data_IF_664524059173
#
_entry.id   IF_664524059173
#
_cell.length_a   1.000
_cell.length_b   1.000
_cell.length_c   1.000
_cell.angle_alpha   90.00
_cell.angle_beta   90.00
_cell.angle_gamma   90.00
#
_symmetry.space_group_name_H-M   'P 1'
#
loop_
_entity.id
_entity.type
_entity.pdbx_description
1 polymer ?
#
# COMPACT_ATOMS: atom_id res chain seq x y z
N UNK A 1 -7.77 -3.41 -25.34
CA UNK A 1 -6.79 -2.50 -24.99
C UNK A 1 -5.60 -3.14 -24.27
N UNK A 2 -4.15 -2.55 -24.52
CA UNK A 2 -2.84 -3.22 -23.78
C UNK A 2 -2.33 -1.76 -23.28
N UNK A 3 -2.13 -2.52 -21.86
CA UNK A 3 -1.62 -1.15 -21.17
C UNK A 3 -0.28 -0.72 -21.43
N UNK A 4 0.20 0.24 -22.09
CA UNK A 4 1.44 1.07 -22.16
C UNK A 4 2.25 1.53 -21.31
N UNK A 5 2.89 1.75 -20.90
CA UNK A 5 4.03 2.49 -20.03
C UNK A 5 5.29 2.61 -20.78
N UNK A 6 4.94 3.03 -21.99
CA UNK A 6 6.48 4.10 -22.62
C UNK A 6 6.74 5.56 -22.40
N UNK A 7 7.86 5.65 -21.89
CA UNK A 7 7.88 7.25 -21.52
C UNK A 7 7.78 7.34 -20.29
N UNK A 8 7.47 6.25 -19.10
CA UNK A 8 6.84 6.32 -17.94
C UNK A 8 8.35 6.32 -17.19
N UNK A 9 8.25 7.03 -15.89
CA UNK A 9 9.57 6.48 -14.94
C UNK A 9 9.11 5.89 -14.00
N UNK A 10 9.67 4.53 -13.90
CA UNK A 10 8.78 3.93 -12.42
C UNK A 10 9.94 3.93 -11.09
N UNK A 11 9.72 4.10 -9.51
CA UNK A 11 10.66 3.78 -8.46
C UNK A 11 10.19 2.58 -8.10
N UNK A 12 10.65 1.50 -7.64
CA UNK A 12 10.30 0.40 -6.98
C UNK A 12 11.15 -0.08 -6.15
N UNK A 13 10.91 -0.08 -4.70
CA UNK A 13 11.22 -0.66 -3.14
C UNK A 13 11.40 -1.68 -3.24
N UNK A 14 12.46 -2.28 -2.22
CA UNK A 14 12.41 -3.54 -2.32
C UNK A 14 12.44 -4.42 -3.40
N UNK A 15 13.31 -4.02 -4.38
CA UNK A 15 13.27 -4.57 -5.41
C UNK A 15 14.63 -5.84 -5.94
N UNK A 16 15.58 -5.87 -5.13
CA UNK A 16 16.03 -6.90 -5.63
C UNK A 16 15.72 -8.25 -5.69
N UNK A 17 14.47 -8.62 -4.71
CA UNK A 17 13.85 -9.97 -5.16
C UNK A 17 12.29 -10.40 -5.20
N UNK A 18 12.09 -11.01 -4.50
CA UNK A 18 10.65 -11.32 -4.53
C UNK A 18 9.54 -10.58 -5.75
N UNK A 19 8.65 -10.47 -4.67
CA UNK A 19 7.69 -9.49 -5.28
C UNK A 19 7.81 -8.09 -5.84
N UNK A 20 8.99 -7.22 -5.71
CA UNK A 20 9.48 -5.75 -6.20
C UNK A 20 10.56 -6.15 -7.16
N UNK A 21 11.43 -7.34 -7.42
CA UNK A 21 11.78 -7.83 -7.94
C UNK A 21 10.69 -7.86 -9.46
N UNK A 22 9.68 -8.62 -9.45
CA UNK A 22 8.50 -9.20 -10.06
C UNK A 22 7.41 -7.85 -11.36
N UNK A 23 7.55 -7.40 -10.24
CA UNK A 23 6.81 -5.77 -10.06
C UNK A 23 7.90 -4.84 -11.29
N UNK A 24 9.29 -4.77 -10.83
CA UNK A 24 10.29 -4.07 -11.51
C UNK A 24 10.12 -4.56 -13.24
N UNK A 25 10.02 -5.99 -13.30
CA UNK A 25 10.05 -6.55 -14.37
C UNK A 25 8.98 -6.47 -15.16
N UNK A 26 8.01 -6.40 -14.13
CA UNK A 26 6.57 -6.08 -14.82
C UNK A 26 6.22 -4.78 -15.82
N UNK A 27 7.01 -4.12 -14.95
CA UNK A 27 6.66 -2.63 -15.44
C UNK A 27 7.11 -2.39 -16.53
N UNK A 28 9.01 -2.59 -16.85
CA UNK A 28 9.93 -3.15 -17.65
C UNK A 28 9.35 -3.18 -18.85
N UNK A 29 8.83 -4.59 -19.15
CA UNK A 29 8.52 -5.36 -19.57
C UNK A 29 7.35 -4.18 -20.64
N UNK A 30 6.21 -3.35 -19.77
CA UNK A 30 5.32 -2.86 -20.77
C UNK A 30 6.02 -1.31 -20.58
N UNK A 31 6.92 -1.44 -21.08
CA UNK A 31 8.02 0.40 -21.41
C UNK A 31 8.22 1.30 -20.61
N UNK A 32 8.06 1.14 -19.23
CA UNK A 32 9.11 2.07 -18.16
C UNK A 32 10.43 1.77 -18.27
N UNK A 33 10.37 2.75 -17.86
CA UNK A 33 12.55 3.12 -17.46
C UNK A 33 12.26 2.77 -15.51
N UNK A 34 12.95 1.71 -14.83
CA UNK A 34 12.71 1.88 -14.04
C UNK A 34 13.65 1.82 -13.03
N UNK A 35 14.07 2.55 -11.36
CA UNK A 35 14.66 2.24 -10.69
C UNK A 35 14.57 1.02 -9.68
N UNK A 36 15.80 0.19 -9.93
CA UNK A 36 15.64 -0.56 -9.14
C UNK A 36 15.94 -0.25 -7.39
N UNK A 37 15.55 -0.05 -6.26
CA UNK A 37 15.80 0.24 -5.41
C UNK A 37 16.14 -0.95 -4.27
N UNK A 38 16.96 -1.66 -3.72
CA UNK A 38 17.18 -2.23 -2.64
C UNK A 38 18.52 -2.35 -1.98
N UNK A 39 17.99 -1.96 -0.60
CA UNK A 39 19.27 -1.80 0.35
C UNK A 39 20.09 -3.17 0.19
N UNK A 40 19.36 -4.30 -0.15
CA UNK A 40 20.48 -5.53 -0.27
C UNK A 40 20.36 -6.34 1.01
N UNK A 41 19.61 -6.20 1.72
CA UNK A 41 19.50 -6.29 3.80
C UNK A 41 18.79 -7.98 3.47
N UNK A 42 18.88 -8.89 4.72
CA UNK A 42 18.01 -9.67 4.94
C UNK A 42 16.42 -9.53 5.33
N UNK A 43 15.63 -10.73 4.98
CA UNK A 43 14.29 -10.72 5.48
C UNK A 43 14.05 -9.41 6.92
N UNK A 44 15.06 -9.83 7.55
CA UNK A 44 15.18 -9.07 8.84
C UNK A 44 15.67 -7.66 8.95
N UNK A 45 15.98 -7.09 8.04
CA UNK A 45 16.52 -6.03 7.91
C UNK A 45 18.10 -5.95 8.46
N UNK A 46 18.41 -6.97 8.24
CA UNK A 46 20.68 -6.91 8.90
C UNK A 46 21.38 -6.85 7.47
N UNK A 47 22.26 -6.16 7.09
CA UNK A 47 23.38 -5.83 6.30
C UNK A 47 22.81 -5.30 4.94
N UNK A 48 23.86 -4.78 4.12
CA UNK A 48 23.47 -3.79 2.93
C UNK A 48 24.22 -4.47 1.73
N UNK A 49 23.41 -4.65 0.43
CA UNK A 49 24.50 -5.19 -0.72
C UNK A 49 23.99 -4.56 -1.87
N UNK A 50 24.14 -4.01 -2.97
CA UNK A 50 24.22 -3.09 -4.41
C UNK A 50 22.93 -4.74 -5.52
N UNK A 51 24.15 -5.72 -5.22
CA UNK A 51 24.41 -6.59 -5.80
C UNK A 51 23.15 -6.99 -6.69
N UNK A 52 22.12 -7.50 -5.79
CA UNK A 52 20.16 -7.99 -5.47
C UNK A 52 19.90 -7.00 -6.86
N UNK A 53 20.03 -5.34 -6.60
CA UNK A 53 19.40 -4.43 -7.56
C UNK A 53 19.95 -4.52 -8.84
N UNK A 54 21.55 -4.65 -8.96
CA UNK A 54 21.82 -4.92 -10.08
C UNK A 54 21.79 -6.20 -10.81
N UNK A 55 21.28 -7.13 -10.41
CA UNK A 55 21.14 -8.41 -11.08
C UNK A 55 19.37 -8.23 -11.75
N UNK A 56 19.04 -7.72 -10.85
CA UNK A 56 17.37 -7.11 -11.19
C UNK A 56 17.45 -6.07 -12.79
N UNK A 57 18.34 -5.40 -12.76
CA UNK A 57 18.31 -4.20 -13.26
C UNK A 57 19.56 -4.88 -15.16
N UNK A 58 20.09 -5.65 -14.58
CA UNK A 58 21.19 -6.64 -16.07
C UNK A 58 19.92 -7.56 -16.16
N UNK A 59 19.12 -7.83 -15.76
CA UNK A 59 18.06 -8.92 -16.30
C UNK A 59 17.28 -8.06 -17.10
N UNK A 60 16.39 -6.97 -16.57
CA UNK A 60 15.76 -6.06 -17.31
C UNK A 60 16.95 -5.46 -18.62
N UNK A 61 17.49 -4.86 -19.05
CA UNK A 61 18.36 -4.86 -19.90
C UNK A 61 18.50 -5.65 -21.52
N UNK A 62 18.89 -7.41 -20.39
CA UNK A 62 18.68 -8.52 -21.25
C UNK A 62 17.54 -8.88 -22.02
N UNK A 63 16.32 -8.68 -21.13
CA UNK A 63 14.74 -8.36 -21.88
C UNK A 63 15.20 -7.15 -22.53
N UNK A 64 14.93 -6.05 -22.94
CA UNK A 64 15.24 -4.77 -24.14
C UNK A 64 14.71 -3.40 -22.95
N UNK A 65 14.67 -3.64 -22.22
CA UNK A 65 14.50 -2.41 -20.71
C UNK A 65 15.38 -1.70 -20.39
N UNK A 66 15.13 -0.93 -19.86
CA UNK A 66 15.74 0.29 -19.55
C UNK A 66 15.97 0.39 -17.85
N UNK A 67 16.66 -0.01 -17.02
CA UNK A 67 16.64 0.23 -15.81
C UNK A 67 17.95 0.96 -15.06
N UNK A 68 17.94 1.04 -13.73
CA UNK A 68 19.59 1.51 -12.98
C UNK A 68 19.10 1.33 -11.53
N UNK A 69 20.51 0.75 -10.66
CA UNK A 69 20.26 0.09 -9.52
C UNK A 69 20.13 0.99 -8.29
N UNK A 70 19.61 1.02 -7.38
CA UNK A 70 19.62 2.38 -5.76
C UNK A 70 20.23 1.28 -4.79
N UNK A 71 20.64 1.66 -3.84
CA UNK A 71 20.81 0.87 -2.63
C UNK A 71 20.43 1.74 -1.16
N UNK A 72 19.18 3.08 -2.01
CA UNK A 72 19.18 3.63 -0.41
C UNK A 72 18.59 3.17 0.36
N UNK A 73 18.23 3.44 1.59
CA UNK A 73 17.32 2.97 2.65
C UNK A 73 16.32 3.71 2.93
N UNK A 74 15.08 3.34 2.28
CA UNK A 74 13.90 4.02 2.63
C UNK A 74 13.60 4.87 3.86
N UNK A 75 14.22 4.40 5.01
CA UNK A 75 14.29 4.63 6.75
C UNK A 75 15.23 6.22 6.13
N UNK A 76 15.98 6.34 5.38
CA UNK A 76 17.41 7.37 5.29
C UNK A 76 16.10 8.69 4.26
N UNK A 77 15.59 9.88 4.23
CA UNK A 77 14.83 10.20 3.54
C UNK A 77 16.01 11.41 2.99
N UNK A 78 17.05 12.05 3.26
CA UNK A 78 18.10 12.39 2.34
C UNK A 78 18.65 11.46 1.48
N UNK A 79 19.13 10.16 1.59
CA UNK A 79 19.11 9.29 0.62
C UNK A 79 18.00 8.45 -0.69
N UNK A 80 16.98 8.64 0.08
CA UNK A 80 15.38 8.59 -0.51
C UNK A 80 15.16 9.87 -1.23
N UNK A 81 15.55 11.00 -1.11
CA UNK A 81 15.75 12.50 -2.24
C UNK A 81 16.58 11.97 -3.18
N UNK A 82 18.13 11.66 -2.89
CA UNK A 82 19.13 11.30 -4.06
C UNK A 82 18.56 10.81 -4.88
N UNK A 83 18.31 9.31 -4.47
CA UNK A 83 17.34 8.45 -5.30
C UNK A 83 16.31 9.10 -6.30
N UNK A 84 15.56 9.65 -5.86
CA UNK A 84 14.42 10.40 -6.99
C UNK A 84 15.45 11.36 -7.17
N UNK A 85 16.15 12.66 -7.50
CA UNK A 85 17.05 13.17 -8.15
C UNK A 85 17.50 12.56 -9.24
N UNK A 86 18.36 11.24 -8.53
CA UNK A 86 19.03 10.41 -9.60
C UNK A 86 18.28 9.86 -10.78
N UNK A 87 16.97 9.55 -10.61
CA UNK A 87 15.89 9.57 -11.75
C UNK A 87 15.88 10.16 -12.34
N UNK A 88 15.42 11.40 -12.04
CA UNK A 88 15.17 12.75 -12.65
C UNK A 88 15.96 13.57 -13.87
N UNK A 89 17.51 13.19 -13.13
CA UNK A 89 18.33 13.34 -13.77
C UNK A 89 18.60 13.16 -14.70
N UNK A 90 18.41 11.30 -15.00
CA UNK A 90 18.48 10.50 -15.95
C UNK A 90 17.52 10.95 -17.22
N UNK A 91 15.99 10.61 -16.57
CA UNK A 91 14.99 10.45 -17.22
C UNK A 91 13.75 11.50 -17.49
N UNK A 92 13.88 13.15 -16.68
CA UNK A 92 13.40 14.42 -16.56
C UNK A 92 12.30 13.92 -15.51
N UNK A 93 12.09 12.64 -14.99
CA UNK A 93 10.66 12.92 -14.10
C UNK A 93 10.06 11.32 -13.45
N UNK A 94 9.57 11.58 -12.64
CA UNK A 94 9.32 9.87 -11.72
C UNK A 94 7.66 9.88 -12.05
N UNK A 95 7.14 9.01 -12.99
CA UNK A 95 5.81 8.88 -12.61
C UNK A 95 4.87 8.00 -11.95
N UNK A 96 5.81 7.02 -11.21
CA UNK A 96 5.28 6.10 -11.02
C UNK A 96 6.16 5.36 -9.65
N UNK A 97 5.60 5.16 -8.59
CA UNK A 97 6.03 4.77 -7.40
C UNK A 97 5.34 3.41 -7.11
N UNK A 98 6.00 2.53 -6.50
CA UNK A 98 5.69 1.19 -6.01
C UNK A 98 6.27 1.24 -4.36
N UNK A 99 5.55 1.29 -3.69
CA UNK A 99 6.37 1.34 -2.06
C UNK A 99 6.08 -0.12 -1.68
N UNK A 100 6.97 -0.89 -1.90
CA UNK A 100 7.07 -2.32 -1.55
C UNK A 100 8.24 -2.99 -0.61
N UNK A 101 9.22 -2.06 -0.40
CA UNK A 101 10.26 -2.24 0.44
C UNK A 101 9.22 -2.57 2.08
N UNK A 102 10.50 -3.83 2.59
CA UNK A 102 9.85 -4.21 3.94
C UNK A 102 10.73 -5.31 4.52
N UNK A 103 10.37 -5.58 5.90
CA UNK A 103 10.90 -6.65 6.95
C UNK A 103 9.85 -7.77 8.21
N UNK A 104 10.34 -8.40 7.92
CA UNK A 104 9.65 -8.84 9.42
C UNK A 104 9.83 -9.10 10.34
N UNK A 105 9.36 -8.93 11.52
CA UNK A 105 10.24 -9.00 13.12
C UNK A 105 8.85 -9.94 13.72
N UNK A 106 8.44 -11.02 13.48
CA UNK A 106 7.22 -11.72 13.96
C UNK A 106 7.48 -12.37 15.49
N UNK A 107 6.70 -11.82 16.29
CA UNK A 107 6.53 -12.41 17.47
C UNK A 107 5.12 -12.12 18.25
N UNK A 108 4.72 -13.09 19.19
CA UNK A 108 3.29 -12.76 19.86
C UNK A 108 4.39 -11.25 20.53
N UNK A 109 2.49 -10.56 20.78
CA UNK A 109 2.85 -9.18 21.36
C UNK A 109 3.56 -8.82 23.00
N UNK A 110 3.26 -10.63 23.43
CA UNK A 110 3.63 -10.57 25.18
C UNK A 110 4.91 -10.54 24.24
N UNK A 111 6.30 -11.08 23.37
CA UNK A 111 7.48 -11.42 23.59
C UNK A 111 8.13 -10.43 22.46
N UNK A 112 7.16 -9.20 22.09
CA UNK A 112 7.68 -8.36 21.12
C UNK A 112 8.63 -7.41 21.65
N UNK A 113 9.97 -7.08 21.10
CA UNK A 113 10.89 -6.03 21.72
C UNK A 113 9.88 -4.36 21.15
N UNK A 114 9.91 -3.48 21.92
CA UNK A 114 9.52 -1.77 21.08
C UNK A 114 10.38 -1.78 19.98
N UNK A 115 11.74 -2.30 19.87
CA UNK A 115 12.90 -2.07 19.17
C UNK A 115 12.40 -2.63 17.21
N UNK A 116 11.74 -4.15 17.80
CA UNK A 116 11.19 -4.73 16.56
C UNK A 116 10.00 -4.59 16.06
N UNK A 117 8.63 -3.61 17.18
CA UNK A 117 7.92 -3.02 16.79
C UNK A 117 7.96 -1.87 15.83
N UNK A 118 9.43 -0.80 16.69
CA UNK A 118 9.51 0.77 15.72
C UNK A 118 10.25 0.34 14.46
N UNK A 119 11.06 -0.96 14.15
CA UNK A 119 11.68 -1.23 13.09
C UNK A 119 10.71 -1.57 11.68
N UNK A 120 9.66 -2.39 12.20
CA UNK A 120 8.54 -2.58 11.32
C UNK A 120 7.85 -1.06 10.56
N UNK A 121 7.65 -0.18 11.42
CA UNK A 121 6.77 1.03 11.41
C UNK A 121 7.75 1.38 11.04
N UNK A 122 8.80 1.74 11.29
CA UNK A 122 10.09 2.73 10.19
C UNK A 122 9.95 2.44 8.92
N UNK A 123 10.24 1.36 8.56
CA UNK A 123 10.16 0.39 7.20
C UNK A 123 8.84 0.52 6.36
N UNK A 124 7.73 0.02 7.16
CA UNK A 124 7.01 -0.21 6.09
C UNK A 124 5.90 1.29 6.30
N UNK A 125 6.03 1.92 6.92
CA UNK A 125 4.90 3.48 7.03
C UNK A 125 5.99 4.35 6.86
N UNK A 126 7.11 4.69 7.64
CA UNK A 126 7.62 5.81 7.25
C UNK A 126 8.44 5.74 6.30
N UNK A 127 9.14 4.68 5.65
CA UNK A 127 9.49 4.36 4.23
C UNK A 127 8.59 4.80 3.38
N UNK A 128 7.95 4.43 3.45
CA UNK A 128 7.01 4.62 2.19
C UNK A 128 6.01 6.15 2.18
N UNK A 129 6.08 6.54 3.50
CA UNK A 129 5.40 8.40 3.42
C UNK A 129 7.07 8.96 3.05
N UNK A 130 8.59 8.63 3.41
CA UNK A 130 9.70 9.26 3.13
C UNK A 130 9.44 9.26 1.10
N UNK A 131 9.53 7.64 0.66
CA UNK A 131 9.58 7.29 -1.13
C UNK A 131 8.17 8.54 -1.32
N UNK A 132 7.22 8.80 -0.52
CA UNK A 132 5.50 9.16 -2.11
C UNK A 132 6.35 10.93 -1.61
N UNK A 133 6.39 11.31 -0.33
CA UNK A 133 7.16 12.78 0.20
C UNK A 133 7.90 13.15 -1.25
N UNK A 134 8.89 12.10 -1.44
CA UNK A 134 9.97 12.59 -2.25
C UNK A 134 9.68 12.88 -3.71
N UNK A 135 8.69 12.27 -4.27
CA UNK A 135 7.83 12.49 -5.45
C UNK A 135 6.63 13.37 -5.36
N UNK A 136 6.18 13.60 -4.56
CA UNK A 136 4.86 14.25 -4.16
C UNK A 136 4.84 15.69 -5.05
N UNK A 137 5.68 16.41 -4.81
CA UNK A 137 5.68 17.89 -5.57
C UNK A 137 5.95 17.89 -6.57
N UNK A 138 6.84 17.28 -7.84
CA UNK A 138 6.93 16.47 -8.90
C UNK A 138 5.77 15.69 -9.71
N UNK A 139 5.15 15.62 -8.97
CA UNK A 139 4.08 14.41 -9.54
C UNK A 139 3.13 15.70 -9.40
N UNK A 140 2.53 16.68 -8.25
CA UNK A 140 2.15 17.58 -8.56
C UNK A 140 2.20 18.56 -9.90
N UNK A 141 3.11 19.23 -9.75
CA UNK A 141 4.02 19.84 -11.15
C UNK A 141 3.27 19.12 -12.38
N UNK A 142 3.84 17.95 -13.09
CA UNK A 142 3.47 17.17 -13.91
C UNK A 142 2.18 17.35 -13.88
N UNK A 143 1.15 17.18 -13.23
CA UNK A 143 -0.35 16.73 -12.91
C UNK A 143 -0.38 15.39 -13.22
N UNK A 144 0.77 14.59 -12.81
CA UNK A 144 0.63 13.23 -13.06
C UNK A 144 1.34 12.55 -11.75
N UNK A 145 0.55 11.36 -11.57
CA UNK A 145 1.45 10.30 -10.27
C UNK A 145 0.69 9.00 -10.15
N UNK A 146 1.38 7.78 -10.15
CA UNK A 146 0.65 6.46 -10.10
C UNK A 146 1.67 5.98 -8.70
N UNK A 147 0.49 5.65 -7.46
CA UNK A 147 1.36 5.28 -6.12
C UNK A 147 0.72 3.96 -6.06
N UNK A 148 1.55 2.67 -5.80
CA UNK A 148 1.09 1.77 -5.05
C UNK A 148 1.96 1.70 -3.96
N UNK A 149 0.84 1.54 -2.37
CA UNK A 149 1.66 0.93 -1.34
C UNK A 149 1.11 -0.54 -1.14
N UNK A 150 2.17 -1.45 -0.33
CA UNK A 150 2.23 -2.88 -0.55
C UNK A 150 1.63 -2.56 0.72
N UNK A 151 0.75 -3.19 0.93
CA UNK A 151 -0.38 -3.20 2.45
C UNK A 151 -0.25 -5.25 2.51
N UNK A 152 -1.02 -5.64 3.41
CA UNK A 152 -1.24 -6.98 3.44
C UNK A 152 -2.39 -7.93 3.93
N UNK A 153 -2.84 -8.34 3.59
CA UNK A 153 -4.21 -9.57 4.84
C UNK A 153 -4.13 -9.70 5.73
N UNK A 154 -2.46 -9.67 6.34
CA UNK A 154 -2.29 -9.17 7.75
C UNK A 154 -2.50 -7.66 8.54
N UNK A 155 -2.67 -7.04 7.57
CA UNK A 155 -3.13 -5.65 7.95
C UNK A 155 -4.26 -5.40 7.85
N UNK A 156 -5.31 -6.02 6.59
CA UNK A 156 -6.74 -5.99 6.59
C UNK A 156 -7.52 -6.69 7.85
N UNK A 157 -7.13 -8.09 8.08
CA UNK A 157 -7.91 -8.96 8.90
C UNK A 157 -7.16 -9.38 10.04
N UNK A 158 -5.90 -9.15 10.29
CA UNK A 158 -5.20 -9.68 11.20
C UNK A 158 -4.28 -10.32 10.82
N UNK A 159 -3.61 -10.78 11.81
CA UNK A 159 -2.59 -12.76 12.08
C UNK A 159 -1.78 -12.52 12.53
N UNK A 160 -1.79 -13.53 13.87
CA UNK A 160 -1.24 -13.91 15.13
C UNK A 160 0.23 -13.53 14.90
N UNK A 161 0.92 -12.74 15.81
CA UNK A 161 2.13 -12.48 15.86
C UNK A 161 3.22 -11.63 15.28
N UNK A 162 1.70 -10.93 14.81
CA UNK A 162 2.21 -9.61 13.44
C UNK A 162 1.75 -8.24 13.67
N UNK A 163 1.85 -7.90 14.69
CA UNK A 163 1.05 -6.61 15.63
C UNK A 163 1.66 -5.26 15.10
N UNK A 164 2.96 -5.49 15.09
CA UNK A 164 4.01 -4.65 14.40
C UNK A 164 3.39 -4.54 12.47
N UNK A 165 3.57 -5.61 12.23
CA UNK A 165 3.49 -5.78 10.73
C UNK A 165 2.11 -4.84 10.40
N UNK A 166 1.34 -6.20 11.48
CA UNK A 166 -0.51 -5.43 10.79
C UNK A 166 -0.82 -4.25 11.13
N UNK A 167 -0.17 -3.77 12.09
CA UNK A 167 -0.30 -1.77 12.37
C UNK A 167 0.25 -1.26 11.84
N UNK A 168 1.30 -1.75 11.04
CA UNK A 168 2.33 -1.11 10.03
C UNK A 168 1.47 -0.87 8.45
N UNK A 169 1.14 -2.09 8.17
CA UNK A 169 0.14 -2.19 6.94
C UNK A 169 -1.07 -1.71 6.75
N UNK A 170 -2.01 -1.34 7.87
CA UNK A 170 -3.51 -1.17 7.83
C UNK A 170 -2.86 0.75 8.10
N UNK A 171 -1.97 0.95 8.53
CA UNK A 171 -1.94 2.38 8.24
C UNK A 171 -1.68 3.17 7.03
N UNK A 172 -0.94 2.22 6.41
CA UNK A 172 -0.72 2.46 4.37
C UNK A 172 -2.05 2.64 4.06
N UNK A 173 -3.41 1.84 4.36
CA UNK A 173 -4.33 2.16 4.03
C UNK A 173 -5.26 3.17 4.24
N UNK A 174 -4.97 3.82 5.43
CA UNK A 174 -5.12 5.36 5.94
C UNK A 174 -4.18 6.60 5.37
N UNK A 175 -2.94 6.12 5.08
CA UNK A 175 -1.80 6.89 4.15
C UNK A 175 -2.96 6.99 2.33
N UNK A 176 -3.24 6.00 2.30
CA UNK A 176 -3.82 6.16 0.98
C UNK A 176 -4.67 6.45 0.36
N UNK A 177 -5.79 6.41 1.57
CA UNK A 177 -7.87 7.40 2.04
C UNK A 177 -7.42 8.93 2.10
N UNK A 178 -6.20 9.04 2.48
CA UNK A 178 -6.27 10.52 2.60
C UNK A 178 -5.41 11.30 1.56
N UNK A 179 -4.30 10.50 0.92
CA UNK A 179 -3.57 11.41 -0.16
C UNK A 179 -4.02 10.97 -1.33
N UNK A 180 -4.79 10.03 -1.17
CA UNK A 180 -5.36 10.06 -2.15
C UNK A 180 -6.87 10.82 -2.75
N UNK A 181 -7.19 11.69 -1.84
CA UNK A 181 -8.86 12.89 -1.69
C UNK A 181 -7.53 13.98 -2.41
N UNK A 182 -6.86 14.27 -1.33
CA UNK A 182 -5.27 15.09 -1.93
C UNK A 182 -4.53 15.33 -3.15
N UNK A 183 -4.65 13.80 -3.66
CA UNK A 183 -3.86 14.33 -4.96
C UNK A 183 -4.82 13.81 -6.39
N UNK A 184 -6.18 13.99 -5.92
CA UNK A 184 -7.21 13.38 -7.01
C UNK A 184 -6.83 15.07 -8.03
N UNK A 185 -7.27 15.89 -7.49
CA UNK A 185 -7.15 17.16 -8.99
C UNK A 185 -5.52 17.43 -9.33
N UNK A 186 -5.06 16.84 -8.59
CA UNK A 186 -3.37 16.82 -9.86
C UNK A 186 -2.87 15.28 -10.61
N UNK A 187 -4.04 14.61 -10.65
CA UNK A 187 -4.04 13.58 -11.29
C UNK A 187 -3.32 12.33 -10.58
N UNK A 188 -2.99 12.48 -9.54
CA UNK A 188 -2.57 11.47 -8.71
C UNK A 188 -3.22 10.65 -8.10
N UNK A 189 -3.13 9.21 -8.60
CA UNK A 189 -3.92 8.23 -8.06
C UNK A 189 -2.76 7.00 -6.75
N UNK A 190 -3.68 6.82 -5.96
CA UNK A 190 -2.84 6.21 -5.13
C UNK A 190 -3.72 4.99 -4.68
N UNK A 191 -3.49 3.60 -5.07
CA UNK A 191 -3.80 2.52 -4.64
C UNK A 191 -3.02 1.46 -3.66
N UNK A 192 -3.89 0.68 -2.65
CA UNK A 192 -3.30 -0.44 -1.68
C UNK A 192 -3.28 -1.51 -2.86
N UNK A 193 -1.99 -2.51 -2.76
CA UNK A 193 -1.61 -3.47 -3.16
C UNK A 193 -1.97 -4.66 -1.60
N UNK A 194 -2.47 -5.57 -1.38
CA UNK A 194 -2.14 -6.73 -0.10
C UNK A 194 -2.08 -7.62 -1.07
N UNK A 195 -0.81 -8.06 -1.08
CA UNK A 195 -0.47 -9.42 -1.89
C UNK A 195 -0.33 -11.06 -1.11
N UNK A 196 -0.54 -12.01 -1.76
CA UNK A 196 -0.36 -12.99 -1.28
C UNK A 196 0.83 -13.94 -2.12
N UNK A 197 1.70 -14.25 -1.57
CA UNK A 197 3.08 -14.90 -2.48
C UNK A 197 3.50 -15.50 -1.89
N UNK A 198 4.16 -16.50 -2.37
CA UNK A 198 4.87 -17.56 -1.54
C UNK A 198 6.88 -16.91 -1.56
N UNK A 199 7.05 -15.94 -0.97
CA UNK A 199 8.63 -14.92 -1.13
C UNK A 199 9.43 -15.96 0.08
N UNK A 200 10.50 -15.37 0.06
CA UNK A 200 11.59 -15.88 1.07
C UNK A 200 10.77 -15.33 2.84
N UNK A 201 9.73 -14.52 2.84
CA UNK A 201 9.18 -14.31 4.03
C UNK A 201 7.97 -15.22 4.53
N UNK A 202 7.57 -16.74 3.57
CA UNK A 202 6.65 -17.59 3.81
C UNK A 202 7.76 -18.90 4.16
N UNK A 203 8.97 -18.58 3.31
CA UNK A 203 9.81 -19.99 3.41
C UNK A 203 9.76 -20.94 5.05
N UNK A 204 9.18 -22.46 4.77
CA UNK A 204 9.27 -23.16 5.71
C UNK A 204 7.71 -23.06 6.21
N UNK A 205 6.61 -22.48 5.70
CA UNK A 205 5.71 -22.47 5.82
C UNK A 205 4.25 -23.04 5.04
N UNK A 206 4.89 -23.04 3.98
CA UNK A 206 4.25 -23.43 2.40
C UNK A 206 4.71 -24.75 1.86
N UNK A 207 3.83 -25.68 1.27
CA UNK A 207 4.13 -26.48 0.50
C UNK A 207 4.84 -26.44 -0.77
N UNK A 208 5.30 -27.01 -1.67
CA UNK A 208 6.02 -26.52 -2.81
C UNK A 208 4.76 -26.04 -4.06
N UNK A 209 3.80 -26.86 -3.59
CA UNK A 209 2.70 -26.76 -4.43
C UNK A 209 1.74 -25.32 -4.23
N UNK A 210 1.81 -25.03 -3.11
CA UNK A 210 1.17 -24.01 -2.55
C UNK A 210 2.40 -22.51 -3.02
N UNK A 211 3.65 -22.63 -2.72
CA UNK A 211 4.72 -21.42 -3.47
C UNK A 211 4.73 -21.62 -4.96
N UNK A 212 4.25 -22.46 -5.87
CA UNK A 212 4.73 -22.66 -7.10
C UNK A 212 3.06 -21.69 -7.45
N UNK A 213 2.01 -21.96 -7.08
CA UNK A 213 0.57 -21.48 -6.93
C UNK A 213 0.83 -19.92 -7.22
N UNK A 214 0.78 -19.84 -5.61
CA UNK A 214 1.23 -18.59 -5.13
C UNK A 214 2.35 -17.54 -5.48
N UNK A 215 3.30 -17.41 -6.82
CA UNK A 215 4.46 -17.41 -7.50
C UNK A 215 4.28 -15.86 -7.41
N UNK A 216 5.32 -14.57 -6.79
CA UNK A 216 5.59 -13.42 -6.97
C UNK A 216 4.81 -12.50 -8.51
N UNK A 217 5.43 -13.56 -8.94
CA UNK A 217 5.07 -12.92 -10.98
C UNK A 217 3.59 -13.19 -10.72
N UNK A 218 2.60 -13.98 -10.38
CA UNK A 218 1.03 -14.18 -10.33
C UNK A 218 0.72 -12.81 -9.91
N UNK A 219 1.23 -11.71 -8.84
CA UNK A 219 1.11 -10.46 -8.52
C UNK A 219 1.17 -9.62 -9.02
N UNK A 220 2.15 -9.40 -10.33
CA UNK A 220 2.53 -8.87 -10.44
C UNK A 220 1.69 -7.72 -11.28
N UNK A 221 0.98 -8.64 -12.23
CA UNK A 221 -0.08 -8.23 -13.23
C UNK A 221 -1.09 -6.52 -12.56
N UNK A 222 -1.41 -7.42 -10.87
CA UNK A 222 -2.08 -6.29 -10.57
C UNK A 222 -1.35 -5.03 -9.99
N UNK A 223 -0.16 -4.85 -9.96
CA UNK A 223 0.65 -3.30 -9.77
C UNK A 223 0.34 -2.99 -11.69
N UNK A 224 1.01 -3.75 -12.45
CA UNK A 224 0.75 -3.03 -13.83
C UNK A 224 -0.52 -1.96 -13.86
N UNK A 225 -2.14 -2.90 -13.59
CA UNK A 225 -3.47 -2.01 -13.49
C UNK A 225 -3.60 -1.35 -12.65
N UNK A 226 -2.91 -1.06 -11.56
CA UNK A 226 -2.88 -0.05 -10.41
C UNK A 226 -1.88 1.02 -10.42
N UNK A 227 -1.12 0.99 -11.40
CA UNK A 227 -0.20 2.27 -12.43
C UNK A 227 -0.90 2.74 -13.88
N UNK A 228 -1.63 1.85 -14.39
CA UNK A 228 -2.09 2.60 -15.57
C UNK A 228 -2.79 4.00 -15.98
N UNK A 229 -3.01 4.38 -17.05
CA UNK A 229 -3.42 5.84 -17.38
C UNK A 229 -4.51 5.81 -16.59
N UNK A 230 -5.70 4.37 -16.86
CA UNK A 230 -7.32 4.82 -16.06
C UNK A 230 -7.27 3.93 -14.91
N UNK A 231 -6.17 4.06 -14.34
CA UNK A 231 -6.00 3.13 -13.06
C UNK A 231 -6.89 3.81 -11.54
N UNK A 232 -7.83 2.96 -11.03
CA UNK A 232 -8.89 3.59 -10.33
C UNK A 232 -7.74 4.67 -8.75
N UNK A 233 -8.65 4.97 -8.48
CA UNK A 233 -8.12 5.71 -7.04
C UNK A 233 -8.31 5.34 -5.59
N UNK A 234 -7.62 4.99 -4.81
CA UNK A 234 -7.86 4.68 -3.43
C UNK A 234 -8.61 3.43 -3.57
N UNK A 235 -8.30 2.39 -4.13
CA UNK A 235 -8.68 0.97 -4.30
C UNK A 235 -7.63 0.20 -3.53
N UNK A 236 -8.22 -0.77 -2.38
CA UNK A 236 -7.17 -1.70 -2.57
C UNK A 236 -7.27 -3.28 -2.91
N UNK A 237 -6.82 -3.81 -3.35
CA UNK A 237 -6.48 -4.75 -4.70
C UNK A 237 -5.61 -6.02 -3.12
N UNK A 238 -6.56 -6.78 -3.26
CA UNK A 238 -6.11 -8.20 -3.23
C UNK A 238 -5.43 -9.02 -4.13
N UNK A 239 -4.28 -9.50 -4.28
CA UNK A 239 -3.96 -10.42 -5.23
C UNK A 239 -2.92 -11.44 -5.29
N UNK A 240 -2.92 -12.42 -5.22
CA UNK A 240 -2.32 -13.57 -4.84
C UNK A 240 -2.97 -15.04 -6.13
N UNK A 241 -2.17 -15.82 -6.43
CA UNK A 241 -2.38 -16.95 -7.31
C UNK A 241 -2.99 -16.92 -8.89
N UNK A 242 -2.95 -15.75 -9.49
CA UNK A 242 -3.70 -15.28 -10.36
C UNK A 242 -5.04 -14.80 -10.18
N UNK A 243 -5.76 -14.18 -8.95
CA UNK A 243 -6.49 -14.21 -8.16
C UNK A 243 -6.74 -12.76 -8.02
N UNK A 244 -7.68 -12.14 -8.01
CA UNK A 244 -7.92 -10.92 -7.70
C UNK A 244 -9.36 -10.29 -6.87
N UNK A 245 -9.03 -9.75 -5.83
CA UNK A 245 -10.36 -9.32 -5.68
C UNK A 245 -10.22 -7.55 -4.84
N UNK A 246 -11.36 -7.32 -4.35
CA UNK A 246 -11.23 -5.82 -3.99
C UNK A 246 -11.69 -5.89 -2.22
N UNK A 247 -11.06 -5.01 -1.34
CA UNK A 247 -11.45 -4.96 0.17
C UNK A 247 -12.00 -3.87 0.12
N UNK A 248 -12.87 -3.35 1.10
CA UNK A 248 -13.54 -2.18 1.12
C UNK A 248 -13.39 -1.85 2.78
N UNK A 249 -13.74 -0.80 3.05
CA UNK A 249 -13.80 0.16 4.45
C UNK A 249 -15.05 0.26 4.08
N UNK A 250 -16.00 -0.23 5.24
CA UNK A 250 -17.78 -0.37 5.23
C UNK A 250 -17.84 0.35 6.73
N UNK A 251 -19.24 1.25 6.41
CA UNK A 251 -19.99 1.47 7.76
C UNK A 251 -21.30 1.08 7.39
N UNK A 252 -21.58 0.50 8.92
CA UNK A 252 -22.66 0.25 8.90
C UNK A 252 -23.74 1.60 9.16
N UNK A 253 -25.02 1.57 8.83
CA UNK A 253 -26.22 2.48 9.52
C UNK A 253 -26.37 3.15 10.65
N UNK A 254 -26.01 1.70 11.58
CA UNK A 254 -26.32 1.48 12.94
C UNK A 254 -27.83 2.16 13.28
N UNK A 255 -27.75 2.38 14.84
CA UNK A 255 -28.48 3.20 15.74
C UNK A 255 -28.75 4.49 16.11
N UNK A 256 -29.71 4.93 16.33
CA UNK A 256 -29.66 6.38 17.32
C UNK A 256 -29.77 5.91 18.59
N UNK A 257 -29.19 6.28 19.73
CA UNK A 257 -29.67 5.70 20.75
C UNK A 257 -30.26 6.92 21.56
N UNK A 258 -29.33 8.41 21.84
CA UNK A 258 -29.43 9.57 22.20
C UNK A 258 -27.85 9.71 23.17
N UNK A 259 -28.48 10.11 24.14
CA UNK A 259 -27.60 10.26 25.20
C UNK A 259 -27.90 10.40 26.67
N UNK A 260 -29.29 10.25 27.07
CA UNK A 260 -29.88 9.31 28.33
C UNK A 260 -29.09 8.73 29.33
N UNK A 261 -29.85 8.74 30.76
CA UNK A 261 -28.86 7.77 31.43
C UNK A 261 -29.19 6.23 31.07
N UNK A 262 -29.37 5.67 30.29
CA UNK A 262 -29.59 4.37 29.45
C UNK A 262 -29.41 4.04 28.26
N UNK A 263 -28.81 5.18 27.94
CA UNK A 263 -27.71 4.86 26.74
C UNK A 263 -26.51 3.54 26.35
N UNK A 264 -26.04 3.74 27.35
CA UNK A 264 -24.85 2.37 27.94
C UNK A 264 -25.49 1.37 27.52
N UNK A 265 -26.23 0.79 28.05
CA UNK A 265 -27.36 -0.01 28.29
C UNK A 265 -27.93 -0.84 26.90
N UNK A 266 -28.38 0.63 26.31
CA UNK A 266 -29.06 0.43 24.97
C UNK A 266 -28.18 0.29 24.17
N UNK A 267 -26.99 0.73 23.74
CA UNK A 267 -26.05 0.13 22.76
C UNK A 267 -25.18 -1.22 23.14
N UNK A 268 -25.53 -1.46 24.76
CA UNK A 268 -25.06 -2.58 24.88
C UNK A 268 -25.82 -4.01 24.47
N UNK A 269 -27.11 -3.69 24.51
CA UNK A 269 -28.37 -4.78 24.28
C UNK A 269 -28.78 -4.64 22.79
N UNK A 270 -28.02 -4.01 21.84
CA UNK A 270 -28.23 -3.60 20.32
C UNK A 270 -27.13 -3.99 19.53
N UNK A 271 -26.10 -4.34 19.57
CA UNK A 271 -24.87 -4.72 18.72
C UNK A 271 -25.41 -5.26 17.34
N UNK A 272 -25.94 -6.10 17.22
CA UNK A 272 -26.99 -7.15 16.18
C UNK A 272 -27.23 -5.85 15.37
N UNK A 273 -28.04 -5.04 15.66
CA UNK A 273 -28.74 -3.55 15.04
C UNK A 273 -27.61 -2.61 14.67
N UNK A 274 -27.00 -2.63 15.54
CA UNK A 274 -25.46 -1.54 15.30
C UNK A 274 -25.11 -2.29 14.32
N UNK A 275 -24.64 -3.55 14.24
CA UNK A 275 -23.41 -4.24 13.15
C UNK A 275 -24.57 -4.87 11.93
N UNK A 276 -25.98 -4.19 11.98
CA UNK A 276 -26.44 -4.91 10.66
C UNK A 276 -26.01 -4.39 9.30
N UNK A 277 -25.59 -5.09 8.35
CA UNK A 277 -24.53 -4.63 7.42
C UNK A 277 -25.72 -4.62 5.63
N UNK A 278 -27.33 -5.00 6.16
CA UNK A 278 -28.48 -4.97 4.86
C UNK A 278 -27.96 -2.89 4.70
N UNK A 279 -27.53 -2.20 5.05
CA UNK A 279 -27.45 -0.84 4.85
C UNK A 279 -26.15 -0.38 4.95
N UNK A 280 -25.16 -1.21 4.65
CA UNK A 280 -23.87 -0.45 5.18
C UNK A 280 -23.22 0.05 3.86
N UNK A 281 -22.53 1.26 4.13
CA UNK A 281 -22.07 2.03 2.86
C UNK A 281 -20.66 2.04 2.64
N UNK A 282 -19.75 2.51 2.12
CA UNK A 282 -18.54 2.79 1.66
C UNK A 282 -18.31 4.36 1.66
N UNK A 283 -17.79 4.83 3.05
CA UNK A 283 -17.75 6.24 2.72
C UNK A 283 -16.79 6.57 1.97
N UNK A 284 -16.99 7.86 1.47
CA UNK A 284 -15.46 8.76 0.47
C UNK A 284 -15.05 9.46 1.38
N UNK A 285 -15.28 9.67 2.30
CA UNK A 285 -14.29 10.87 3.44
C UNK A 285 -15.28 11.04 5.02
N UNK A 286 -14.08 11.16 5.43
CA UNK A 286 -14.00 10.87 6.98
C UNK A 286 -15.34 12.04 7.63
N UNK A 287 -15.83 12.81 6.87
CA UNK A 287 -17.09 13.46 6.99
C UNK A 287 -18.52 13.28 6.88
N UNK A 288 -18.63 11.73 5.90
CA UNK A 288 -19.55 10.87 6.17
C UNK A 288 -20.34 10.26 6.91
N UNK A 289 -19.48 10.44 8.16
CA UNK A 289 -19.76 9.20 9.67
C UNK A 289 -20.76 10.60 10.12
N UNK A 290 -20.02 11.60 10.57
CA UNK A 290 -20.68 12.58 11.39
C UNK A 290 -22.10 13.18 10.23
N UNK A 291 -21.40 13.36 9.14
CA UNK A 291 -23.38 13.55 8.60
C UNK A 291 -23.81 12.78 8.46
N UNK A 292 -24.49 11.66 8.37
CA UNK A 292 -25.10 10.04 8.99
C UNK A 292 -25.45 10.47 11.09
N UNK A 293 -24.51 10.65 11.26
CA UNK A 293 -24.78 10.69 12.96
C UNK A 293 -25.96 11.82 12.98
N UNK A 294 -25.34 13.18 12.23
CA UNK A 294 -26.10 14.47 12.73
C UNK A 294 -27.61 14.32 11.91
N UNK A 295 -27.95 13.21 10.74
CA UNK A 295 -29.25 13.11 10.08
C UNK A 295 -29.70 12.05 11.35
N UNK A 296 -29.60 11.43 11.79
CA UNK A 296 -29.89 10.46 12.79
C UNK A 296 -30.83 11.24 14.02
N UNK A 297 -30.09 12.40 14.80
CA UNK A 297 -29.93 12.94 15.42
C UNK A 297 -31.14 13.61 15.30
N UNK A 298 -31.21 14.63 14.12
CA UNK A 298 -31.92 15.11 13.51
C UNK A 298 -33.65 14.75 13.10
N UNK A 299 -33.29 13.58 12.84
CA UNK A 299 -34.44 12.77 12.33
C UNK A 299 -35.15 12.30 14.01
N UNK A 300 -34.18 12.18 15.07
CA UNK A 300 -35.10 11.33 15.92
C UNK A 300 -35.41 13.10 16.99
N UNK A 301 -35.51 14.00 16.19
CA UNK A 301 -36.09 16.01 17.42
C UNK A 301 -35.46 16.24 17.34
N UNK A 302 -33.77 16.13 17.93
CA UNK A 302 -32.88 16.45 18.91
C UNK A 302 -32.38 17.90 18.49
N UNK A 303 -32.02 17.92 16.87
CA UNK A 303 -31.58 19.35 16.18
C UNK A 303 -32.63 19.95 15.08
N UNK A 304 -33.08 21.10 15.05
CA UNK A 304 -33.96 21.56 13.75
C UNK A 304 -32.87 21.99 12.76
N UNK A 305 -34.19 22.06 11.92
CA UNK A 305 -33.51 22.20 10.36
C UNK A 305 -32.91 23.02 10.40
N UNK A 306 -31.79 23.11 9.42
CA UNK A 306 -31.54 24.67 9.08
C UNK A 306 -31.79 25.32 8.55
N UNK A 307 -32.27 26.50 8.89
CA UNK A 307 -33.42 27.65 8.32
C UNK A 307 -32.51 27.91 7.08
#
# INVERSE_FOLDING_TARGET
MSIDLTGRVAVVTGAGGGLGREHALALARRGAKVVVNDLGGSVTGVGASATAAEAVVEETRAAGGEAMANAASVTDFAAVMDMIEQARSRWGKVDILVNNAGVLRDKSFAKMTLEDFRSVIDVHLMGSVHCTKAVWNSMRDQNYGRIVLTTSSSGLYGNFGQSNYGAAKLALVGLMQTLGLEGAKYNIRINCLAPSAGTRMLDGLMTDEMSKTLSPASVSPGVVALVAEDAPNRMILCAGGGSYERAYITMTRGIYVGVDDQAEETIAQNWEAIGDRTTETIPEGGMQQSQLEFEKARLAGIVSDPV
#
